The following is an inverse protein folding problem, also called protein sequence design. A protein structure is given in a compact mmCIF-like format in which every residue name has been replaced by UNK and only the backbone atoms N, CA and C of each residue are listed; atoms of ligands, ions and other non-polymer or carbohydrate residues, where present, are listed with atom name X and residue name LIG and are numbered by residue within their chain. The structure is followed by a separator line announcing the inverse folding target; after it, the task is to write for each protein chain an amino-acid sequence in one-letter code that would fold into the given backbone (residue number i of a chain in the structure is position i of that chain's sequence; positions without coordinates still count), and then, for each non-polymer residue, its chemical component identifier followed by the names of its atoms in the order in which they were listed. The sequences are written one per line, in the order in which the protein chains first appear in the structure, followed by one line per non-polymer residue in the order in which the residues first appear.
data_IF_972166522811
#
_entry.id   IF_972166522811
#
_cell.length_a   1.000
_cell.length_b   1.000
_cell.length_c   1.000
_cell.angle_alpha   90.00
_cell.angle_beta   90.00
_cell.angle_gamma   90.00
#
_symmetry.space_group_name_H-M   'P 1'
#
loop_
_entity.id
_entity.type
_entity.pdbx_description
1 polymer ?
#
# COMPACT_ATOMS: atom_id res chain seq x y z
N UNK A 1 0.90 -0.26 -22.47
CA UNK A 1 1.22 0.11 -21.14
C UNK A 1 2.19 -1.01 -20.97
N UNK A 2 3.72 -0.62 -20.86
CA UNK A 2 4.34 -1.53 -20.91
C UNK A 2 4.31 -2.17 -19.43
N UNK A 3 4.92 -3.72 -19.37
CA UNK A 3 4.86 -4.19 -17.85
C UNK A 3 5.66 -3.72 -17.22
N UNK A 4 6.36 -2.83 -17.06
CA UNK A 4 7.61 -2.42 -16.44
C UNK A 4 6.48 -0.99 -15.50
N UNK A 5 5.69 -0.68 -16.05
CA UNK A 5 4.96 0.43 -15.61
C UNK A 5 3.92 -0.12 -14.88
N UNK A 6 3.08 -1.06 -14.85
CA UNK A 6 2.39 -2.32 -14.04
C UNK A 6 2.81 -2.37 -12.98
N UNK A 7 4.54 -2.72 -12.91
CA UNK A 7 5.85 -2.93 -11.76
C UNK A 7 6.12 -1.65 -11.19
N UNK A 8 6.13 -1.02 -11.73
CA UNK A 8 6.59 0.37 -11.21
C UNK A 8 5.12 1.03 -10.30
N UNK A 9 3.79 0.95 -11.05
CA UNK A 9 2.84 1.57 -10.23
C UNK A 9 2.85 0.62 -8.91
N UNK A 10 3.12 -0.69 -9.18
CA UNK A 10 2.33 -1.74 -7.79
C UNK A 10 3.28 -1.13 -6.72
N UNK A 11 4.67 -1.02 -7.12
CA UNK A 11 5.84 -0.65 -5.96
C UNK A 11 5.54 0.53 -5.35
N UNK A 12 5.13 1.67 -6.23
CA UNK A 12 4.76 2.59 -5.58
C UNK A 12 3.17 2.89 -4.76
N UNK A 13 2.37 2.33 -5.68
CA UNK A 13 1.48 1.73 -4.42
C UNK A 13 2.00 0.95 -3.08
N UNK A 14 3.21 0.24 -2.94
CA UNK A 14 2.84 -0.35 -1.79
C UNK A 14 4.52 0.46 -0.51
N UNK A 15 4.98 1.57 -1.58
CA UNK A 15 5.66 2.37 -1.22
C UNK A 15 4.68 3.75 0.08
N UNK A 16 3.62 3.86 -0.89
CA UNK A 16 2.80 4.49 -0.02
C UNK A 16 1.93 4.13 0.78
N UNK A 17 1.38 2.86 1.08
CA UNK A 17 1.12 1.83 1.84
C UNK A 17 1.92 2.21 3.25
N UNK A 18 2.95 1.44 3.06
CA UNK A 18 3.72 1.76 4.12
C UNK A 18 4.44 2.65 4.71
N UNK A 19 4.61 3.93 3.90
CA UNK A 19 4.49 5.20 4.08
C UNK A 19 2.95 5.77 5.40
N UNK A 20 1.98 5.44 4.65
CA UNK A 20 1.08 5.61 5.47
C UNK A 20 0.69 4.91 6.77
N UNK A 21 1.21 3.89 6.67
CA UNK A 21 1.17 3.28 8.21
C UNK A 21 2.44 3.29 9.26
N UNK A 22 3.99 3.70 8.68
CA UNK A 22 4.89 4.54 9.59
C UNK A 22 4.24 5.82 10.33
N UNK A 23 3.45 6.75 9.18
CA UNK A 23 3.08 8.06 9.72
C UNK A 23 2.13 7.71 10.68
N UNK A 24 1.51 6.76 10.45
CA UNK A 24 -0.28 6.67 11.95
C UNK A 24 0.36 6.24 12.98
N UNK A 25 2.11 5.31 12.94
CA UNK A 25 2.77 4.65 14.08
C UNK A 25 2.87 5.68 14.96
N UNK A 26 4.15 6.67 13.71
CA UNK A 26 4.66 8.00 14.52
C UNK A 26 3.97 9.39 14.73
N UNK A 27 3.07 9.55 14.08
CA UNK A 27 2.30 10.62 14.47
C UNK A 27 1.53 10.73 15.75
N UNK A 28 1.36 9.33 16.49
CA UNK A 28 0.65 9.13 17.61
C UNK A 28 -1.02 9.76 17.34
N UNK A 29 -1.68 9.34 16.51
CA UNK A 29 -3.27 9.80 16.31
C UNK A 29 -3.75 9.56 17.73
N UNK A 30 -4.38 10.17 18.23
CA UNK A 30 -5.32 9.79 19.74
C UNK A 30 -6.06 9.28 18.81
N UNK A 31 -6.75 9.32 18.08
CA UNK A 31 -8.44 9.02 17.66
C UNK A 31 -7.92 7.90 17.48
N UNK A 32 -8.36 6.68 18.49
CA UNK A 32 -8.75 5.39 17.93
C UNK A 32 -9.62 4.27 17.20
N UNK A 33 -10.73 5.45 17.07
CA UNK A 33 -11.28 5.26 15.32
C UNK A 33 -10.57 5.63 14.20
N UNK A 34 -9.80 6.83 14.28
CA UNK A 34 -9.42 7.18 12.83
C UNK A 34 -8.28 6.43 12.99
N UNK A 35 -6.94 6.32 13.60
CA UNK A 35 -6.10 4.76 13.89
C UNK A 35 -6.71 3.75 12.94
N UNK A 36 -7.74 3.03 13.27
CA UNK A 36 -8.28 1.70 12.74
C UNK A 36 -8.72 2.10 11.54
N UNK A 37 -9.35 3.02 10.85
CA UNK A 37 -9.53 3.45 9.84
C UNK A 37 -8.36 3.59 8.83
N UNK A 38 -7.65 3.93 9.07
CA UNK A 38 -6.35 4.11 8.37
C UNK A 38 -5.34 3.57 8.46
N UNK A 39 -5.50 2.25 9.59
CA UNK A 39 -4.32 1.28 9.74
C UNK A 39 -5.01 0.10 8.20
N UNK A 40 -6.17 -0.29 8.98
CA UNK A 40 -7.22 -0.77 7.40
C UNK A 40 -6.77 -0.55 6.31
N UNK A 41 -6.95 1.30 5.96
CA UNK A 41 -6.67 1.46 4.31
C UNK A 41 -4.93 1.62 3.92
N UNK A 42 -3.83 1.78 5.25
CA UNK A 42 -2.54 1.19 4.64
C UNK A 42 -2.50 -0.25 4.47
N UNK A 43 -3.30 -0.90 5.29
CA UNK A 43 -3.06 -2.48 4.93
C UNK A 43 -3.63 -2.66 3.58
N UNK A 44 -4.62 -2.56 2.94
CA UNK A 44 -5.13 -2.50 1.78
C UNK A 44 -4.59 -1.99 0.86
N UNK A 45 -3.95 -0.83 1.17
CA UNK A 45 -2.99 -0.44 -0.10
C UNK A 45 -1.84 -1.57 -0.51
N UNK A 46 -1.41 -2.25 0.76
CA UNK A 46 -0.33 -3.00 0.66
C UNK A 46 -0.82 -4.01 0.17
N UNK A 47 -2.15 -4.57 0.20
CA UNK A 47 -2.53 -5.61 -0.29
C UNK A 47 -2.67 -5.81 -2.03
N UNK A 48 -2.96 -4.56 -2.14
CA UNK A 48 -3.30 -4.05 -3.88
C UNK A 48 -2.24 -3.72 -4.24
N UNK A 49 -1.30 -2.93 -3.97
CA UNK A 49 0.14 -3.20 -4.32
C UNK A 49 0.66 -4.29 -4.18
N UNK A 50 0.86 -5.48 -3.51
CA UNK A 50 1.84 -6.78 -3.37
C UNK A 50 0.61 -7.50 -4.56
N UNK A 51 -0.11 -7.14 -4.81
CA UNK A 51 -1.58 -8.45 -5.67
C UNK A 51 -1.05 -7.90 -7.10
N UNK A 52 -1.16 -6.31 -7.53
CA UNK A 52 -0.89 -5.86 -8.65
C UNK A 52 0.48 -6.34 -9.13
N UNK A 53 1.81 -5.95 -8.26
CA UNK A 53 3.22 -6.97 -8.99
C UNK A 53 2.71 -8.15 -9.25
N UNK A 54 1.98 -9.38 -7.89
CA UNK A 54 1.96 -10.39 -8.53
C UNK A 54 1.49 -10.77 -9.27
N UNK A 55 -0.15 -10.68 -9.79
CA UNK A 55 -0.28 -10.86 -11.17
C UNK A 55 0.47 -10.66 -12.45
N UNK A 56 0.97 -9.19 -12.30
CA UNK A 56 2.16 -8.59 -13.32
C UNK A 56 2.91 -9.90 -13.17
N UNK A 57 3.27 -10.49 -12.75
CA UNK A 57 4.72 -11.26 -12.79
C UNK A 57 3.89 -13.07 -12.95
N UNK A 58 2.98 -13.49 -12.71
CA UNK A 58 2.19 -14.43 -13.60
C UNK A 58 1.66 -14.73 -14.66
N UNK A 59 1.56 -13.11 -15.20
CA UNK A 59 1.50 -12.85 -16.87
C UNK A 59 2.76 -13.11 -17.68
N UNK A 60 3.97 -13.79 -17.50
CA UNK A 60 4.99 -13.83 -17.22
C UNK A 60 5.13 -15.39 -18.02
#
# INVERSE_FOLDING_TARGET
MDEREKIGGGAVMLAAGILILALLTFAGIQGRSLRLVLGIVGVMTVVIGVLSIGISEKAV
#
